data_IF_778922597614
#
_entry.id   IF_778922597614
#
_cell.length_a   1.000
_cell.length_b   1.000
_cell.length_c   1.000
_cell.angle_alpha   90.00
_cell.angle_beta   90.00
_cell.angle_gamma   90.00
#
_symmetry.space_group_name_H-M   'P 1'
#
loop_
_entity.id
_entity.type
_entity.pdbx_description
1 polymer ?
#
# COMPACT_ATOMS: atom_id res chain seq x y z
N UNK A 1 -11.18 -25.55 4.96
CA UNK A 1 -12.31 -24.60 5.78
C UNK A 1 -12.48 -23.12 5.13
N UNK A 2 -13.53 -23.18 3.77
CA UNK A 2 -13.41 -22.34 3.11
C UNK A 2 -14.83 -22.28 2.52
N UNK A 3 -15.45 -21.19 3.91
CA UNK A 3 -17.16 -21.08 3.25
C UNK A 3 -16.58 -19.67 2.98
N UNK A 4 -16.87 -19.52 1.73
CA UNK A 4 -17.04 -18.18 0.70
C UNK A 4 -18.39 -17.24 1.05
N UNK A 5 -19.10 -17.44 2.07
CA UNK A 5 -20.28 -16.73 2.52
C UNK A 5 -20.97 -16.06 3.50
N UNK A 6 -20.19 -15.98 4.70
CA UNK A 6 -20.15 -16.40 5.90
C UNK A 6 -19.92 -14.41 5.99
N UNK A 7 -21.38 -13.56 6.34
CA UNK A 7 -21.41 -12.34 6.49
C UNK A 7 -21.33 -12.49 7.77
N UNK A 8 -20.17 -12.02 8.46
CA UNK A 8 -19.86 -11.74 9.58
C UNK A 8 -19.88 -10.21 10.52
N UNK A 9 -20.46 -9.69 9.51
CA UNK A 9 -20.99 -8.04 9.84
C UNK A 9 -21.62 -8.11 10.91
N UNK A 10 -22.45 -8.65 11.05
CA UNK A 10 -23.39 -8.36 12.78
C UNK A 10 -22.29 -9.35 13.79
N UNK A 11 -22.04 -10.12 13.76
CA UNK A 11 -20.82 -10.48 14.84
C UNK A 11 -19.63 -9.59 15.24
N UNK A 12 -18.67 -9.16 13.95
CA UNK A 12 -17.67 -7.56 14.24
C UNK A 12 -18.32 -6.88 15.22
N UNK A 13 -19.02 -6.29 14.92
CA UNK A 13 -20.20 -4.96 15.45
C UNK A 13 -20.72 -5.31 16.65
N UNK A 14 -20.90 -6.56 16.73
CA UNK A 14 -21.31 -7.11 18.38
C UNK A 14 -20.24 -7.25 18.95
N UNK A 15 -18.88 -7.99 18.64
CA UNK A 15 -17.69 -7.89 19.37
C UNK A 15 -17.31 -6.15 19.42
N UNK A 16 -17.14 -5.52 19.14
CA UNK A 16 -16.99 -3.99 19.13
C UNK A 16 -17.67 -3.55 20.15
N UNK A 17 -19.36 -3.23 19.81
CA UNK A 17 -20.03 -3.32 21.03
C UNK A 17 -19.51 -3.50 22.84
N UNK A 18 -19.62 -5.22 22.48
CA UNK A 18 -19.11 -5.87 24.10
C UNK A 18 -17.76 -5.84 24.47
N UNK A 19 -16.86 -5.16 23.83
CA UNK A 19 -14.95 -5.14 24.06
C UNK A 19 -14.88 -6.47 23.86
N UNK A 20 -14.93 -7.44 23.23
CA UNK A 20 -14.10 -8.22 23.00
C UNK A 20 -12.50 -8.33 23.08
N UNK A 21 -11.85 -9.48 23.93
CA UNK A 21 -10.65 -9.70 23.52
C UNK A 21 -9.78 -9.49 22.26
N UNK A 22 -8.78 -8.82 22.20
CA UNK A 22 -8.28 -8.89 21.11
C UNK A 22 -8.10 -10.41 20.23
N UNK A 23 -7.39 -11.41 21.21
CA UNK A 23 -7.39 -12.53 20.59
C UNK A 23 -8.38 -13.09 19.83
N UNK A 24 -10.12 -12.75 20.78
CA UNK A 24 -11.25 -13.36 19.89
C UNK A 24 -11.56 -12.43 18.85
N UNK A 25 -11.62 -10.93 18.71
CA UNK A 25 -11.72 -10.58 17.68
C UNK A 25 -10.85 -10.65 16.01
N UNK A 26 -9.66 -11.06 16.49
CA UNK A 26 -8.88 -11.72 15.71
C UNK A 26 -9.43 -13.24 14.85
N UNK A 27 -10.30 -13.69 15.23
CA UNK A 27 -10.67 -15.14 15.26
C UNK A 27 -11.82 -15.38 14.50
N UNK A 28 -12.82 -13.62 14.07
CA UNK A 28 -13.88 -13.54 13.52
C UNK A 28 -13.52 -13.52 12.10
N UNK A 29 -13.63 -13.96 10.74
CA UNK A 29 -13.58 -13.65 9.29
C UNK A 29 -13.89 -12.39 9.22
N UNK A 30 -13.34 -11.46 8.65
CA UNK A 30 -13.50 -10.58 8.06
C UNK A 30 -14.94 -10.45 6.85
N UNK A 31 -15.39 -9.91 6.76
CA UNK A 31 -16.81 -9.81 5.80
C UNK A 31 -15.96 -9.38 4.71
N UNK A 32 -16.32 -9.55 3.31
CA UNK A 32 -15.84 -9.08 2.17
C UNK A 32 -14.31 -9.02 2.18
N UNK A 33 -13.72 -10.26 2.50
CA UNK A 33 -12.00 -10.41 2.44
C UNK A 33 -12.25 -10.93 1.25
N UNK A 34 -11.09 -11.53 0.12
CA UNK A 34 -10.55 -12.01 -0.57
C UNK A 34 -9.05 -12.69 -0.83
N UNK A 35 -8.65 -13.79 -1.46
CA UNK A 35 -7.28 -13.59 -2.07
C UNK A 35 -7.27 -12.69 -3.00
N UNK A 36 -5.87 -12.33 -3.23
CA UNK A 36 -5.68 -11.73 -4.70
C UNK A 36 -5.73 -12.32 -5.79
N UNK A 37 -6.85 -11.91 -6.66
CA UNK A 37 -6.79 -12.32 -8.01
C UNK A 37 -6.26 -11.10 -8.94
N UNK A 38 -6.44 -11.49 -10.45
CA UNK A 38 -6.75 -10.14 -11.27
C UNK A 38 -7.76 -10.78 -11.89
N UNK A 39 -8.62 -10.25 -12.16
CA UNK A 39 -9.66 -8.67 -11.69
C UNK A 39 -9.44 -9.36 -10.11
N UNK A 40 -10.15 -8.31 -9.09
CA UNK A 40 -10.34 -8.38 -8.40
C UNK A 40 -11.94 -9.09 -7.87
N UNK A 41 -12.23 -10.11 -7.26
CA UNK A 41 -13.73 -10.50 -6.94
C UNK A 41 -14.64 -8.78 -6.58
N UNK A 42 -15.51 -8.79 -7.38
CA UNK A 42 -16.78 -8.05 -7.20
C UNK A 42 -17.15 -7.86 -5.60
N UNK A 43 -17.16 -6.53 -5.07
CA UNK A 43 -17.32 -7.12 -3.33
C UNK A 43 -15.95 -7.51 -3.01
N UNK A 44 -15.31 -7.38 -2.88
CA UNK A 44 -13.74 -7.43 -2.33
C UNK A 44 -12.95 -6.18 -1.57
N UNK A 45 -13.37 -6.25 0.12
CA UNK A 45 -12.95 -4.81 0.34
C UNK A 45 -11.70 -4.84 0.97
N UNK A 46 -11.16 -6.42 1.24
CA UNK A 46 -10.29 -6.99 2.37
C UNK A 46 -9.21 -7.46 1.79
N UNK A 47 -7.81 -7.72 1.47
CA UNK A 47 -7.22 -8.68 0.70
C UNK A 47 -6.32 -9.53 2.11
N UNK A 48 -5.87 -10.68 2.08
CA UNK A 48 -5.19 -11.10 3.12
C UNK A 48 -3.77 -11.44 1.90
N UNK A 49 -2.57 -11.09 1.47
CA UNK A 49 -1.96 -11.24 0.62
C UNK A 49 -1.06 -10.47 0.08
N UNK A 50 -0.48 -10.53 -1.07
CA UNK A 50 0.50 -9.51 -1.27
C UNK A 50 -0.14 -8.67 -2.93
N UNK A 51 -0.52 -7.54 -3.18
CA UNK A 51 -1.03 -7.09 -4.00
C UNK A 51 0.10 -6.20 -5.38
N UNK A 52 -0.43 -6.92 -6.21
CA UNK A 52 0.94 -6.32 -7.88
C UNK A 52 0.06 -5.30 -8.36
N UNK A 53 0.79 -4.39 -8.52
CA UNK A 53 0.56 -3.08 -9.02
C UNK A 53 1.43 -2.82 -10.30
N UNK A 54 2.07 -3.45 -10.82
CA UNK A 54 2.64 -3.35 -12.28
C UNK A 54 1.92 -3.12 -13.09
N UNK A 55 0.76 -3.78 -13.38
CA UNK A 55 -0.26 -4.04 -14.07
C UNK A 55 -1.84 -3.53 -13.56
N UNK A 56 -2.08 -2.46 -13.15
CA UNK A 56 -2.97 -2.01 -12.42
C UNK A 56 -4.55 -2.21 -13.22
N UNK A 57 -4.69 -2.66 -12.21
CA UNK A 57 -6.38 -3.08 -12.81
C UNK A 57 -7.49 -2.27 -11.92
N UNK A 58 -8.66 -1.69 -12.57
CA UNK A 58 -9.51 -0.91 -11.80
C UNK A 58 -10.55 -1.68 -11.20
N UNK A 59 -10.39 -3.04 -10.88
CA UNK A 59 -11.09 -4.02 -10.00
C UNK A 59 -10.57 -3.29 -8.33
N UNK A 60 -9.35 -3.27 -8.35
CA UNK A 60 -8.61 -2.66 -7.01
C UNK A 60 -9.11 -1.32 -6.72
N UNK A 61 -9.85 -1.16 -7.15
CA UNK A 61 -10.44 0.55 -6.86
C UNK A 61 -11.58 0.16 -5.57
N UNK A 62 -12.34 -1.03 -5.51
CA UNK A 62 -12.73 -1.03 -4.10
C UNK A 62 -12.04 -1.80 -2.95
N UNK A 63 -10.73 -1.82 -3.00
CA UNK A 63 -10.12 -2.54 -2.21
C UNK A 63 -9.97 -1.49 -1.09
N UNK A 64 -9.95 -1.33 0.35
CA UNK A 64 -10.08 -0.70 1.55
C UNK A 64 -8.72 -0.97 2.18
N UNK A 65 -8.37 -2.54 2.41
CA UNK A 65 -7.08 -2.51 3.71
C UNK A 65 -6.48 -3.98 2.71
N UNK A 66 -5.08 -3.72 2.57
CA UNK A 66 -4.45 -4.73 2.33
C UNK A 66 -3.72 -5.28 3.81
N UNK A 67 -4.04 -6.62 4.05
CA UNK A 67 -3.24 -7.60 5.53
C UNK A 67 -2.23 -8.08 4.67
N UNK A 68 -0.79 -7.42 4.21
CA UNK A 68 0.67 -7.83 3.59
C UNK A 68 1.21 -6.91 2.65
N UNK A 69 1.98 -7.00 1.58
CA UNK A 69 2.61 -5.83 0.68
C UNK A 69 1.99 -5.76 -0.07
N UNK A 70 2.09 -4.39 0.11
CA UNK A 70 1.33 -3.32 -1.88
C UNK A 70 2.98 -3.67 -2.41
N UNK A 71 3.03 -3.84 -3.75
CA UNK A 71 4.42 -4.22 -4.59
C UNK A 71 3.85 -3.36 -5.79
N UNK A 72 4.82 -2.51 -6.27
CA UNK A 72 5.05 -1.45 -7.42
C UNK A 72 6.25 -1.97 -8.07
N UNK A 73 6.75 -2.63 -8.21
CA UNK A 73 8.28 -3.19 -9.26
C UNK A 73 8.39 -3.60 -10.55
N UNK A 74 9.28 -3.16 -10.94
CA UNK A 74 9.32 -2.77 -12.89
C UNK A 74 8.80 -2.43 -13.87
N UNK A 75 7.72 -1.53 -13.12
CA UNK A 75 6.80 -0.88 -13.93
C UNK A 75 7.49 0.70 -14.91
N UNK A 76 6.71 0.87 -15.75
CA UNK A 76 6.52 1.91 -16.33
C UNK A 76 5.65 3.24 -16.11
N UNK A 77 4.90 2.95 -14.92
CA UNK A 77 3.74 3.97 -14.64
C UNK A 77 4.85 5.17 -14.05
N UNK A 78 4.44 6.68 -14.20
CA UNK A 78 5.10 8.01 -13.70
C UNK A 78 4.66 8.10 -12.06
N UNK A 79 3.58 7.82 -11.82
CA UNK A 79 2.63 7.88 -10.15
C UNK A 79 2.21 6.62 -10.07
N UNK A 80 2.22 6.12 -8.50
CA UNK A 80 2.13 5.06 -7.68
C UNK A 80 0.50 5.11 -8.09
N UNK A 81 0.06 3.93 -8.54
CA UNK A 81 -1.18 3.37 -8.79
C UNK A 81 -2.17 4.34 -8.16
N UNK A 82 -3.24 4.53 -8.06
CA UNK A 82 -4.59 5.73 -6.89
C UNK A 82 -5.61 4.67 -6.67
N UNK A 83 -5.53 4.11 -5.37
CA UNK A 83 -6.79 2.77 -5.41
C UNK A 83 -7.32 3.50 -3.99
N UNK A 84 -8.81 4.65 -4.75
CA UNK A 84 -9.27 5.56 -4.22
C UNK A 84 -10.12 5.03 -2.60
N UNK A 85 -10.17 3.89 -2.51
CA UNK A 85 -11.06 3.31 -1.25
C UNK A 85 -9.77 3.16 -0.31
N UNK A 86 -8.43 2.67 -0.90
CA UNK A 86 -7.50 2.51 0.25
C UNK A 86 -7.16 3.13 0.97
N UNK A 87 -7.42 2.41 2.48
CA UNK A 87 -7.00 3.53 3.87
C UNK A 87 -6.26 2.84 4.21
N UNK A 88 -5.76 1.79 4.46
CA UNK A 88 -5.07 0.70 5.24
C UNK A 88 -4.30 0.03 4.46
N UNK A 89 -3.23 -0.48 4.87
CA UNK A 89 -1.80 -1.37 4.71
C UNK A 89 -1.28 -2.08 5.69
N UNK A 90 -1.89 -3.02 6.13
CA UNK A 90 -0.51 -3.61 7.74
C UNK A 90 0.25 -4.80 7.33
N UNK A 91 1.42 -4.78 8.26
CA UNK A 91 2.46 -5.38 7.47
C UNK A 91 1.90 -7.01 8.31
N UNK A 92 2.25 -8.29 7.71
CA UNK A 92 1.94 -9.57 7.95
C UNK A 92 3.36 -9.67 8.46
N UNK A 93 3.60 -10.51 9.38
CA UNK A 93 4.78 -10.56 10.33
C UNK A 93 5.85 -11.43 9.11
N UNK A 94 6.79 -11.13 9.39
CA UNK A 94 8.48 -11.52 8.98
C UNK A 94 8.23 -10.79 6.60
N UNK A 95 7.22 -10.39 6.30
CA UNK A 95 6.82 -9.40 5.23
C UNK A 95 7.39 -7.86 5.08
N UNK A 96 7.64 -7.32 4.23
CA UNK A 96 7.67 -5.65 3.89
C UNK A 96 6.15 -5.82 3.96
N UNK A 97 5.99 -4.35 4.18
CA UNK A 97 4.71 -4.07 4.37
C UNK A 97 4.37 -3.26 2.29
N UNK A 98 5.49 -2.61 2.29
CA UNK A 98 5.20 -1.35 1.07
C UNK A 98 6.80 -2.13 0.30
N UNK A 99 6.71 -2.58 -1.31
CA UNK A 99 7.67 -2.70 -1.98
C UNK A 99 7.67 -1.63 -3.34
N UNK A 100 8.68 -0.84 -3.50
CA UNK A 100 8.60 0.21 -4.82
C UNK A 100 10.02 -0.05 -5.54
N UNK A 101 10.34 -0.71 -6.52
CA UNK A 101 11.36 -0.77 -6.96
C UNK A 101 11.01 -1.02 -8.55
N UNK A 102 12.94 -0.84 -9.43
CA UNK A 102 12.84 -0.69 -10.24
C UNK A 102 12.21 -0.23 -11.20
N UNK A 103 11.12 1.12 -10.75
CA UNK A 103 10.25 1.60 -11.68
C UNK A 103 10.86 2.78 -12.18
N UNK A 104 11.52 3.01 -13.51
CA UNK A 104 12.12 3.74 -14.41
C UNK A 104 11.89 5.21 -14.63
N UNK A 105 10.24 5.06 -14.49
CA UNK A 105 9.63 6.44 -14.62
C UNK A 105 8.80 6.98 -13.51
N UNK A 106 8.86 6.21 -12.46
CA UNK A 106 7.74 6.81 -11.15
C UNK A 106 8.55 8.13 -10.46
N UNK A 107 7.76 8.86 -10.46
CA UNK A 107 8.45 10.02 -10.26
C UNK A 107 7.40 10.81 -9.07
N UNK A 108 6.45 10.28 -9.15
CA UNK A 108 5.18 10.56 -8.48
C UNK A 108 4.80 9.07 -7.31
N UNK A 109 5.12 9.46 -5.69
CA UNK A 109 3.83 8.08 -4.85
C UNK A 109 2.91 9.24 -3.98
N UNK A 110 2.53 10.10 -4.20
CA UNK A 110 1.64 11.20 -3.35
C UNK A 110 0.58 10.16 -2.92
N UNK A 111 0.11 9.46 -4.01
CA UNK A 111 -1.20 8.57 -3.42
C UNK A 111 -1.05 7.84 -2.74
N UNK A 112 0.13 7.39 -1.92
CA UNK A 112 0.40 6.54 -0.32
C UNK A 112 0.14 7.40 0.78
N UNK A 113 0.42 8.74 0.52
CA UNK A 113 0.39 9.64 1.78
C UNK A 113 -0.74 10.01 2.75
N UNK A 114 -1.85 9.56 1.93
CA UNK A 114 -2.99 9.42 2.74
C UNK A 114 -3.15 8.22 3.47
N UNK A 115 -2.38 7.32 3.04
CA UNK A 115 -2.52 5.67 3.72
C UNK A 115 -2.13 5.39 4.74
N UNK A 116 -3.26 4.85 5.93
CA UNK A 116 -2.10 4.37 7.23
C UNK A 116 -1.76 3.51 6.83
N UNK A 117 -0.19 3.41 7.29
CA UNK A 117 0.76 2.45 6.77
C UNK A 117 0.94 1.53 8.22
N UNK A 118 0.41 0.71 8.26
CA UNK A 118 0.62 -0.13 10.20
C UNK A 118 1.95 -1.18 9.96
N UNK A 119 2.96 -0.72 10.55
CA UNK A 119 4.04 -2.03 10.40
C UNK A 119 4.16 -2.51 12.05
N UNK A 120 4.69 -3.43 11.99
CA UNK A 120 5.11 -4.31 13.20
C UNK A 120 5.90 -4.54 13.43
N UNK A 121 7.21 -4.76 11.96
CA UNK A 121 8.97 -4.74 12.34
C UNK A 121 9.43 -3.46 11.20
N UNK A 122 10.16 -2.70 11.35
CA UNK A 122 10.15 -1.37 10.70
C UNK A 122 11.86 -1.41 10.27
N UNK A 123 12.34 -2.86 10.58
CA UNK A 123 13.70 -2.97 10.14
C UNK A 123 13.79 -3.35 8.37
N UNK A 124 12.63 -3.55 7.71
CA UNK A 124 12.63 -4.54 6.28
C UNK A 124 11.13 -4.14 6.27
N UNK A 125 10.16 -2.93 6.49
CA UNK A 125 8.79 -2.62 6.50
C UNK A 125 8.74 -2.16 5.36
N UNK A 126 9.67 -1.30 5.14
CA UNK A 126 9.38 -0.48 3.82
C UNK A 126 10.45 -0.62 2.49
N UNK A 127 10.28 -0.98 0.96
CA UNK A 127 11.77 -1.36 0.28
C UNK A 127 11.56 -0.05 -0.58
N UNK A 128 12.15 0.83 -0.80
CA UNK A 128 12.21 1.72 -1.91
C UNK A 128 13.75 1.97 -2.81
N UNK A 129 13.94 1.70 -3.39
CA UNK A 129 15.45 1.30 -4.50
C UNK A 129 14.84 1.37 -5.61
N UNK A 130 16.10 2.01 -6.35
CA UNK A 130 16.00 1.43 -8.30
C UNK A 130 14.96 2.48 -8.83
N UNK A 131 14.50 3.48 -8.52
CA UNK A 131 13.69 4.35 -8.96
C UNK A 131 14.65 5.57 -9.19
N UNK A 132 14.92 5.68 -10.04
CA UNK A 132 15.75 6.83 -10.81
C UNK A 132 15.86 8.15 -10.66
N UNK A 133 13.81 8.31 -10.96
CA UNK A 133 13.23 9.44 -11.32
C UNK A 133 12.53 9.70 -9.86
N UNK A 134 12.54 9.27 -8.92
CA UNK A 134 11.60 8.97 -7.96
C UNK A 134 12.80 9.83 -6.92
N UNK A 135 12.34 11.46 -6.33
CA UNK A 135 13.37 12.32 -5.22
C UNK A 135 11.99 12.96 -4.33
N UNK A 136 12.33 13.43 -3.63
CA UNK A 136 11.36 14.61 -2.71
C UNK A 136 11.29 15.73 -2.66
N UNK A 137 10.49 16.23 -3.10
CA UNK A 137 10.19 17.70 -3.04
C UNK A 137 10.10 18.91 -1.94
N UNK A 138 10.49 19.69 -1.65
CA UNK A 138 10.71 20.34 -0.62
C UNK A 138 9.04 20.69 -0.42
N UNK A 139 7.98 20.65 -0.73
CA UNK A 139 6.78 20.43 -0.63
C UNK A 139 6.53 19.09 0.27
N UNK A 140 7.04 18.08 0.14
CA UNK A 140 6.85 16.60 0.66
C UNK A 140 7.88 16.39 1.45
N UNK A 141 9.04 17.37 2.10
CA UNK A 141 9.76 16.73 2.97
C UNK A 141 9.36 16.85 4.43
N UNK A 142 8.26 17.38 5.06
CA UNK A 142 7.31 17.05 6.24
C UNK A 142 6.15 16.76 5.59
N UNK A 143 6.22 15.59 4.84
CA UNK A 143 4.85 14.87 4.41
C UNK A 143 5.34 13.82 5.85
N UNK A 144 4.55 12.82 6.78
CA UNK A 144 4.54 11.71 7.69
C UNK A 144 4.98 10.53 6.97
N UNK A 145 4.78 10.74 5.56
CA UNK A 145 4.71 9.25 4.87
C UNK A 145 6.68 8.99 4.38
N UNK A 146 7.23 10.35 3.79
CA UNK A 146 8.53 10.94 3.31
C UNK A 146 9.22 10.97 4.94
N UNK A 147 9.09 11.63 5.92
CA UNK A 147 10.01 11.38 7.28
C UNK A 147 10.28 9.89 7.39
N UNK A 148 9.12 9.04 7.74
CA UNK A 148 8.61 7.89 7.93
C UNK A 148 10.01 7.00 7.36
N UNK A 149 9.47 7.21 5.97
CA UNK A 149 10.15 5.30 5.15
C UNK A 149 10.47 5.71 3.78
N UNK A 150 10.97 7.61 3.55
CA UNK A 150 12.01 8.08 2.50
C UNK A 150 13.03 8.98 2.85
N UNK A 151 13.78 8.35 4.42
CA UNK A 151 14.69 8.42 4.83
C UNK A 151 15.88 8.40 3.73
N UNK A 152 16.14 7.77 2.78
CA UNK A 152 17.17 6.67 1.93
C UNK A 152 17.18 7.77 0.23
N UNK A 153 15.85 8.85 0.40
CA UNK A 153 15.33 8.78 -0.80
C UNK A 153 16.02 10.55 -1.21
N UNK A 154 17.06 10.92 -1.83
CA UNK A 154 17.28 12.15 -2.31
C UNK A 154 16.24 12.84 -2.44
N UNK A 155 16.79 14.73 -1.94
CA UNK A 155 16.02 15.80 -2.72
C UNK A 155 16.07 16.01 -4.19
N UNK A 156 14.37 16.27 -4.67
CA UNK A 156 14.84 16.12 -6.16
C UNK A 156 15.70 18.09 -6.27
N UNK A 157 17.14 17.58 -6.50
CA UNK A 157 17.83 18.83 -7.61
C UNK A 157 16.52 19.35 -9.08
N UNK A 158 16.47 21.18 -8.39
CA UNK A 158 16.08 21.76 -9.75
C UNK A 158 17.12 21.15 -10.77
N UNK A 159 16.66 20.60 -11.87
CA UNK A 159 17.48 19.77 -13.10
C UNK A 159 17.97 21.76 -13.45
N UNK A 160 19.11 22.16 -13.23
CA UNK A 160 19.95 23.15 -14.09
C UNK A 160 20.04 22.40 -15.53
N UNK A 161 19.52 22.73 -16.42
CA UNK A 161 19.47 23.00 -17.70
C UNK A 161 20.71 24.41 -18.01
N UNK A 162 21.76 23.63 -17.49
CA UNK A 162 22.97 24.04 -18.39
C UNK A 162 23.10 22.66 -19.82
N UNK A 163 22.34 23.23 -20.28
CA UNK A 163 22.89 22.99 -21.53
C UNK A 163 23.44 24.08 -22.51
N UNK A 164 24.90 24.41 -22.01
CA UNK A 164 25.77 25.19 -22.97
C UNK A 164 25.25 25.56 -24.94
N UNK A 165 24.51 26.85 -25.41
CA UNK A 165 25.37 26.68 -26.54
C UNK A 165 26.43 26.56 -26.92
N UNK A 166 26.29 26.07 -28.08
CA UNK A 166 27.77 26.13 -29.07
C UNK A 166 27.25 26.16 -30.54
#
# INVERSE_FOLDING_TARGET
MNNKKLDTSQLLEECQRKGCPRALYRTIQMPFTCAFNRPVEPGCRFIFDSVDLKEYDRSLDQVEVVYGTLVLRGSDVKSFPRMPRLRQIEQKPGTPVLIIENNKKLTDITPLFGVNIKVNDMRDAVKISGNPKLCVSKKQQNEPFVIKFMTKIGSCSKFSTHQVEH
#
